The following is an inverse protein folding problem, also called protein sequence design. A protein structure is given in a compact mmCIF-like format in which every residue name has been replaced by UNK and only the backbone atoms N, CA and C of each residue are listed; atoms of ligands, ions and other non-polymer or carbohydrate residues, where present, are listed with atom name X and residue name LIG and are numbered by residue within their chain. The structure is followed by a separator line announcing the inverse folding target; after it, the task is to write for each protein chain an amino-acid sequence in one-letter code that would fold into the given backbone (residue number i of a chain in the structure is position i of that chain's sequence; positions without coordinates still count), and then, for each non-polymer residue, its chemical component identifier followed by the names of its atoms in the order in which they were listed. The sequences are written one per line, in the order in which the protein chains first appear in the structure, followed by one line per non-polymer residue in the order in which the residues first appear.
data_IF_046444361757
#
_entry.id   IF_046444361757
#
_cell.length_a   1.000
_cell.length_b   1.000
_cell.length_c   1.000
_cell.angle_alpha   90.00
_cell.angle_beta   90.00
_cell.angle_gamma   90.00
#
_symmetry.space_group_name_H-M   'P 1'
#
loop_
_entity.id
_entity.type
_entity.pdbx_description
1 polymer ?
#
# COMPACT_ATOMS: atom_id res chain seq x y z
N UNK A 1 4.95 -3.35 17.20
CA UNK A 1 6.03 -2.98 17.41
C UNK A 1 6.38 -1.69 17.56
N UNK A 2 5.72 -0.86 16.86
CA UNK A 2 5.96 0.90 16.93
C UNK A 2 4.97 1.52 18.11
N UNK A 3 3.90 0.88 18.35
CA UNK A 3 3.65 1.33 19.79
C UNK A 3 4.44 1.48 21.39
N UNK A 4 4.96 0.44 21.32
CA UNK A 4 5.93 -0.04 22.55
C UNK A 4 6.84 0.82 21.82
N UNK A 5 7.72 1.10 21.60
CA UNK A 5 8.65 1.86 21.20
C UNK A 5 8.79 3.28 21.49
N UNK A 6 7.46 4.29 21.41
CA UNK A 6 7.02 5.08 22.12
C UNK A 6 6.65 5.37 23.61
N UNK A 7 5.63 4.98 23.64
CA UNK A 7 4.74 4.26 24.61
C UNK A 7 5.09 4.10 25.73
N UNK A 8 5.95 3.03 25.81
CA UNK A 8 6.70 2.31 26.82
C UNK A 8 8.10 3.14 27.58
N UNK A 9 8.83 4.04 26.07
CA UNK A 9 9.63 4.64 27.38
C UNK A 9 8.67 6.29 27.62
N UNK A 10 7.50 6.61 27.43
CA UNK A 10 6.86 7.32 28.16
C UNK A 10 6.36 6.95 29.41
N UNK A 11 6.25 5.37 29.42
CA UNK A 11 5.39 5.12 30.80
C UNK A 11 6.52 5.18 31.92
N UNK A 12 7.73 4.40 31.42
CA UNK A 12 9.39 4.65 32.08
C UNK A 12 9.21 5.63 32.55
N UNK A 13 9.55 6.90 32.12
CA UNK A 13 9.55 7.89 32.44
C UNK A 13 9.19 8.56 33.44
N UNK A 14 7.68 7.99 33.39
CA UNK A 14 6.36 8.64 34.31
C UNK A 14 7.02 7.78 35.63
N UNK A 15 7.30 6.63 35.79
CA UNK A 15 7.45 5.59 36.60
C UNK A 15 9.44 6.40 36.95
N UNK A 16 9.88 6.93 36.67
CA UNK A 16 11.72 7.52 37.00
C UNK A 16 11.31 9.00 37.90
N UNK A 17 10.47 9.42 37.06
CA UNK A 17 9.91 10.69 37.80
C UNK A 17 9.27 10.47 39.22
N UNK A 18 8.40 9.68 39.73
CA UNK A 18 8.10 9.25 40.73
C UNK A 18 9.09 8.92 41.74
N UNK A 19 10.14 7.55 41.18
CA UNK A 19 11.22 7.24 42.01
C UNK A 19 12.12 8.16 42.50
N UNK A 20 12.69 8.87 41.80
CA UNK A 20 13.86 10.35 41.84
C UNK A 20 12.93 11.00 41.70
N UNK A 21 13.40 12.17 43.14
CA UNK A 21 13.21 13.55 43.26
C UNK A 21 14.17 14.46 42.56
N UNK A 22 14.99 13.96 42.16
CA UNK A 22 16.00 15.01 41.32
C UNK A 22 16.14 15.56 40.49
N UNK A 23 15.04 15.06 39.39
CA UNK A 23 14.74 15.23 38.48
C UNK A 23 13.24 15.54 37.99
N UNK A 24 12.44 15.97 38.81
CA UNK A 24 10.76 15.41 38.55
C UNK A 24 10.72 16.31 36.91
N UNK A 25 10.79 17.34 36.89
CA UNK A 25 10.47 17.80 35.64
C UNK A 25 10.95 17.78 34.67
N UNK A 26 11.98 17.07 34.30
CA UNK A 26 12.49 16.28 33.53
C UNK A 26 12.34 15.36 32.91
N UNK A 27 11.70 14.23 34.22
CA UNK A 27 11.30 12.98 33.29
C UNK A 27 9.90 13.10 32.62
N UNK A 28 9.12 14.06 33.63
CA UNK A 28 7.55 14.26 32.79
C UNK A 28 7.45 15.21 31.86
N UNK A 29 8.27 15.99 31.37
CA UNK A 29 8.60 16.60 29.92
C UNK A 29 8.87 15.72 29.26
N UNK A 30 9.86 15.16 29.20
CA UNK A 30 10.45 13.75 28.65
C UNK A 30 9.23 13.20 27.90
N UNK A 31 8.81 12.51 29.42
CA UNK A 31 7.47 11.67 28.75
C UNK A 31 6.63 11.90 28.21
N UNK A 32 6.07 13.33 28.27
CA UNK A 32 5.07 14.32 27.03
C UNK A 32 5.78 14.52 26.26
N UNK A 33 6.40 14.12 25.97
CA UNK A 33 7.37 14.65 24.34
C UNK A 33 6.97 13.03 23.27
N UNK A 34 7.40 11.91 24.39
CA UNK A 34 7.48 10.54 23.81
C UNK A 34 6.23 10.33 23.41
N UNK A 35 4.78 10.57 24.77
CA UNK A 35 3.70 10.36 24.12
C UNK A 35 3.13 11.02 22.97
N UNK A 36 3.78 12.51 22.90
CA UNK A 36 3.18 13.42 21.59
C UNK A 36 3.48 12.88 19.94
N UNK A 37 4.72 11.75 20.23
CA UNK A 37 5.62 11.32 19.36
C UNK A 37 4.60 9.92 18.83
N UNK A 38 4.33 9.62 20.26
CA UNK A 38 3.46 8.22 19.88
C UNK A 38 2.33 9.02 19.55
N UNK A 39 1.38 9.74 19.32
CA UNK A 39 0.00 10.15 19.04
C UNK A 39 0.08 10.61 17.67
N UNK A 40 1.20 11.29 17.14
CA UNK A 40 1.75 11.78 15.61
C UNK A 40 1.68 10.09 15.00
N UNK A 41 2.64 9.29 15.63
CA UNK A 41 3.03 8.07 15.00
C UNK A 41 1.36 7.03 15.35
N UNK A 42 0.60 7.16 15.73
CA UNK A 42 -0.67 6.58 15.57
C UNK A 42 -1.22 7.26 14.73
N UNK A 43 -1.34 9.08 14.59
CA UNK A 43 -2.04 9.32 13.44
C UNK A 43 -1.65 8.77 12.15
N UNK A 44 -0.56 9.19 11.78
CA UNK A 44 0.41 9.08 10.91
C UNK A 44 0.10 7.54 10.10
N UNK A 45 -0.04 6.61 10.96
CA UNK A 45 0.19 5.44 10.70
C UNK A 45 -1.53 5.04 10.37
N UNK A 46 -2.51 5.68 11.07
CA UNK A 46 -4.22 5.40 10.79
C UNK A 46 -4.02 5.88 9.50
N UNK A 47 -4.33 6.97 9.36
CA UNK A 47 -4.75 7.95 8.52
C UNK A 47 -3.33 8.68 6.95
N UNK A 48 -2.76 8.31 7.02
CA UNK A 48 -1.47 8.97 6.56
C UNK A 48 -1.62 8.02 5.08
N UNK A 49 -1.74 7.12 5.25
CA UNK A 49 -1.75 5.82 4.39
C UNK A 49 -2.79 6.31 3.44
N UNK A 50 -4.12 6.00 3.84
CA UNK A 50 -5.30 6.31 2.52
C UNK A 50 -5.54 7.68 2.43
N UNK A 51 -4.67 8.69 2.85
CA UNK A 51 -4.78 10.14 2.22
C UNK A 51 -4.13 10.09 1.47
N UNK A 52 -2.76 9.53 1.38
CA UNK A 52 -2.03 9.63 0.32
C UNK A 52 -2.65 8.64 -0.93
N UNK A 53 -3.29 7.27 -0.84
CA UNK A 53 -3.71 6.60 -1.52
C UNK A 53 -4.70 7.34 -2.53
N UNK A 54 -5.48 8.06 -1.48
CA UNK A 54 -6.16 8.73 -2.19
C UNK A 54 -6.00 9.99 -3.04
N UNK A 55 -4.66 11.01 -2.62
CA UNK A 55 -4.51 11.82 -3.51
C UNK A 55 -3.61 11.15 -4.62
N UNK A 56 -3.12 9.96 -4.73
CA UNK A 56 -2.45 9.61 -5.68
C UNK A 56 -3.81 9.07 -6.57
N UNK A 57 -4.82 7.92 -6.40
CA UNK A 57 -6.07 8.00 -7.26
C UNK A 57 -6.30 9.90 -8.05
N UNK A 58 -6.65 10.42 -7.31
CA UNK A 58 -6.88 11.43 -7.79
C UNK A 58 -6.52 11.95 -8.78
N UNK A 59 -5.13 11.78 -8.81
CA UNK A 59 -3.89 12.42 -9.84
C UNK A 59 -4.23 11.54 -11.66
N UNK A 60 -4.35 10.19 -10.89
CA UNK A 60 -5.13 9.24 -12.39
C UNK A 60 -5.54 9.99 -12.94
N UNK A 61 -5.48 9.76 -14.51
CA UNK A 61 -7.03 9.98 -15.62
C UNK A 61 -7.12 9.20 -16.09
N UNK A 62 -8.37 8.39 -15.56
CA UNK A 62 -8.76 7.10 -16.29
C UNK A 62 -10.34 7.78 -16.99
N UNK A 63 -10.01 7.09 -18.03
CA UNK A 63 -11.36 6.44 -19.01
C UNK A 63 -12.31 5.65 -18.24
N UNK A 64 -13.65 6.36 -18.43
CA UNK A 64 -14.76 5.63 -17.75
C UNK A 64 -15.33 4.09 -17.83
N UNK A 65 -14.68 3.24 -19.21
CA UNK A 65 -14.33 2.05 -19.45
C UNK A 65 -12.99 1.74 -19.08
N UNK A 66 -12.01 2.14 -18.54
CA UNK A 66 -10.42 1.19 -17.79
C UNK A 66 -10.67 0.31 -16.98
N UNK A 67 -9.96 -0.51 -17.40
CA UNK A 67 -9.61 -1.93 -16.92
C UNK A 67 -8.28 -1.60 -15.47
N UNK A 68 -8.93 -1.93 -14.97
CA UNK A 68 -7.61 -1.86 -13.43
C UNK A 68 -7.51 -2.70 -12.66
N UNK A 69 -5.83 -3.33 -12.68
CA UNK A 69 -5.55 -4.40 -12.14
C UNK A 69 -4.82 -3.94 -10.55
N UNK A 70 -4.85 -4.04 -9.27
CA UNK A 70 -4.30 -4.00 -7.99
C UNK A 70 -3.53 -5.12 -7.72
N UNK A 71 -2.00 -4.86 -7.47
CA UNK A 71 -1.21 -5.92 -7.58
C UNK A 71 -0.82 -6.13 -5.92
N UNK A 72 -1.24 -7.59 -5.09
CA UNK A 72 -0.76 -7.23 -3.66
C UNK A 72 -1.83 -6.19 -3.37
N UNK A 73 -3.07 -6.20 -3.36
CA UNK A 73 -4.79 -5.64 -2.69
C UNK A 73 -4.39 -5.78 -1.56
N UNK A 74 -4.11 -6.62 -1.10
CA UNK A 74 -4.59 -6.86 0.69
C UNK A 74 -5.84 -6.56 0.74
N UNK A 75 -6.20 -5.68 1.79
CA UNK A 75 -7.53 -5.27 2.08
C UNK A 75 -7.99 -4.35 1.31
N UNK A 76 -7.44 -4.59 0.25
CA UNK A 76 -8.34 -3.29 -1.09
C UNK A 76 -8.27 -1.91 -0.84
N UNK A 77 -7.08 -1.47 -0.17
CA UNK A 77 -7.80 -0.07 0.19
C UNK A 77 -7.22 0.61 -0.92
N UNK A 78 -6.44 0.87 -2.02
CA UNK A 78 -6.08 1.08 -3.34
C UNK A 78 -7.39 1.29 -4.37
N UNK A 79 -7.93 0.21 -4.36
CA UNK A 79 -8.87 -0.37 -5.34
C UNK A 79 -9.48 0.71 -5.04
N UNK A 80 -10.27 0.75 -3.90
CA UNK A 80 -11.47 1.48 -3.46
C UNK A 80 -11.35 2.42 -3.91
N UNK A 81 -10.33 3.19 -4.28
CA UNK A 81 -10.40 5.00 -4.43
C UNK A 81 -10.70 5.14 -5.59
N UNK A 82 -11.00 3.63 -6.43
CA UNK A 82 -11.47 3.83 -7.96
C UNK A 82 -12.84 3.91 -8.16
N UNK A 83 -13.64 3.37 -6.78
CA UNK A 83 -15.30 2.77 -6.77
C UNK A 83 -16.15 4.11 -7.83
N UNK A 84 -15.82 5.37 -7.41
CA UNK A 84 -17.03 6.35 -7.94
C UNK A 84 -16.30 7.02 -9.57
N UNK A 85 -15.15 6.62 -9.82
CA UNK A 85 -14.39 6.65 -11.19
C UNK A 85 -14.55 6.00 -12.29
N UNK A 86 -15.20 4.48 -12.24
CA UNK A 86 -15.59 3.13 -13.31
C UNK A 86 -17.25 3.06 -12.71
N UNK A 87 -17.43 2.84 -13.74
CA UNK A 87 -19.08 2.83 -13.93
C UNK A 87 -19.60 1.03 -14.21
N UNK A 88 -18.65 0.55 -15.32
CA UNK A 88 -18.76 -0.78 -15.36
C UNK A 88 -18.50 -1.54 -14.34
N UNK A 89 -19.33 -2.88 -14.67
CA UNK A 89 -19.01 -4.22 -13.66
C UNK A 89 -17.76 -4.83 -13.77
N UNK A 90 -16.97 -5.21 -12.96
CA UNK A 90 -15.72 -5.93 -12.94
C UNK A 90 -14.50 -5.78 -13.55
N UNK A 91 -14.80 -4.22 -13.90
CA UNK A 91 -13.48 -3.55 -14.31
C UNK A 91 -12.04 -3.55 -13.23
N UNK A 92 -12.32 -3.89 -12.15
CA UNK A 92 -11.37 -3.55 -11.34
C UNK A 92 -11.22 -5.16 -10.67
N UNK A 93 -9.94 -5.53 -10.75
CA UNK A 93 -9.58 -6.37 -10.48
C UNK A 93 -7.98 -6.26 -8.99
N UNK A 94 -8.22 -7.34 -8.23
CA UNK A 94 -7.58 -7.14 -6.94
C UNK A 94 -6.85 -8.71 -7.24
N UNK A 95 -5.67 -8.73 -7.03
CA UNK A 95 -5.38 -10.23 -6.85
C UNK A 95 -4.65 -9.66 -5.37
N UNK A 96 -3.98 -10.91 -4.87
CA UNK A 96 -3.04 -11.22 -3.48
C UNK A 96 -2.90 -12.70 -3.29
N UNK A 97 -1.76 -13.24 -2.73
CA UNK A 97 -1.29 -14.47 -1.60
C UNK A 97 -1.98 -14.79 -0.65
N UNK A 98 -2.41 -13.49 0.09
CA UNK A 98 -3.01 -13.01 0.96
C UNK A 98 -1.88 -14.33 2.43
N UNK A 99 -1.05 -13.55 2.04
CA UNK A 99 0.23 -14.13 3.31
C UNK A 99 0.09 -13.14 4.81
N UNK A 100 -0.35 -14.42 5.51
CA UNK A 100 -0.81 -13.52 6.91
C UNK A 100 0.31 -13.00 7.21
N UNK A 101 2.18 -13.04 7.34
CA UNK A 101 2.91 -12.48 7.90
C UNK A 101 2.98 -11.30 7.33
N UNK A 102 2.28 -10.61 6.07
CA UNK A 102 2.83 -9.51 5.63
C UNK A 102 2.05 -8.30 6.05
N UNK A 103 0.51 -8.92 6.38
CA UNK A 103 -0.46 -7.64 6.93
C UNK A 103 -0.88 -8.79 8.34
N UNK A 104 -1.53 -7.81 9.26
CA UNK A 104 -2.34 -8.37 10.21
C UNK A 104 -3.93 -8.69 9.50
N UNK A 105 -4.27 -9.78 9.82
CA UNK A 105 -6.21 -10.41 9.24
C UNK A 105 -5.82 -10.33 7.77
N UNK A 106 -4.75 -10.82 7.34
CA UNK A 106 -4.62 -10.72 5.89
C UNK A 106 -5.36 -11.86 4.76
N UNK A 107 -6.81 -11.77 4.64
CA UNK A 107 -7.37 -13.21 4.16
C UNK A 107 -8.44 -12.62 2.63
N UNK A 108 -8.27 -13.74 1.97
CA UNK A 108 -9.33 -13.13 0.97
C UNK A 108 -11.00 -12.70 1.26
N UNK A 109 -10.82 -12.94 2.29
CA UNK A 109 -12.93 -12.90 3.18
C UNK A 109 -12.93 -11.52 3.91
N UNK A 110 -11.70 -11.08 4.55
CA UNK A 110 -11.42 -10.00 5.12
C UNK A 110 -11.97 -9.43 3.55
N UNK A 111 -10.42 -8.72 2.88
CA UNK A 111 -11.10 -8.35 1.40
C UNK A 111 -11.91 -7.90 0.99
N UNK A 112 -12.79 -9.28 0.65
CA UNK A 112 -14.20 -9.26 -0.17
C UNK A 112 -15.37 -8.61 0.98
N UNK A 113 -15.61 -8.95 2.23
CA UNK A 113 -16.07 -7.76 3.28
C UNK A 113 -15.75 -6.30 3.32
N UNK A 114 -14.11 -6.24 2.61
CA UNK A 114 -14.01 -4.85 3.02
C UNK A 114 -14.67 -3.99 1.70
N UNK A 115 -14.20 -4.83 0.69
CA UNK A 115 -14.63 -4.38 -0.86
C UNK A 115 -16.45 -4.53 -0.72
N UNK A 116 -17.05 -4.95 -0.07
CA UNK A 116 -18.48 -5.38 -0.15
C UNK A 116 -18.66 -4.11 0.65
N UNK A 117 -18.16 -4.11 2.01
CA UNK A 117 -18.79 -2.39 2.86
C UNK A 117 -18.62 -1.30 1.95
N UNK A 118 -17.54 -1.08 1.44
CA UNK A 118 -17.37 0.29 0.38
C UNK A 118 -18.34 0.20 -0.84
N UNK A 119 -18.98 -0.28 -1.04
CA UNK A 119 -20.03 -0.43 -2.40
C UNK A 119 -19.36 -0.75 -3.63
N UNK A 120 -18.03 -1.30 -3.97
CA UNK A 120 -17.20 -1.52 -4.82
C UNK A 120 -17.40 -3.16 -5.47
N UNK A 121 -18.32 -3.62 -4.55
CA UNK A 121 -18.26 -5.48 -4.80
C UNK A 121 -19.20 -5.77 -6.12
N UNK A 122 -19.57 -4.79 -6.38
CA UNK A 122 -20.13 -4.89 -8.43
C UNK A 122 -19.23 -4.78 -9.38
N UNK A 123 -18.18 -3.97 -8.80
CA UNK A 123 -17.43 -3.35 -10.05
C UNK A 123 -15.92 -4.22 -10.03
N UNK A 124 -15.87 -5.15 -8.72
CA UNK A 124 -14.12 -5.46 -8.24
C UNK A 124 -14.80 -7.41 -8.53
N UNK A 125 -13.64 -7.66 -8.88
CA UNK A 125 -13.01 -9.35 -8.56
C UNK A 125 -12.30 -9.41 -8.00
N UNK A 126 -12.32 -10.33 -6.70
CA UNK A 126 -10.98 -10.51 -6.14
C UNK A 126 -10.79 -11.75 -6.21
N UNK A 127 -9.31 -12.34 -6.59
CA UNK A 127 -8.78 -13.73 -6.66
C UNK A 127 -7.44 -13.95 -6.17
N UNK A 128 -7.23 -14.66 -5.78
CA UNK A 128 -5.67 -15.02 -5.10
C UNK A 128 -5.31 -15.26 -6.58
N UNK A 129 -3.68 -14.54 -6.71
CA UNK A 129 -2.67 -14.81 -7.53
C UNK A 129 -1.31 -14.30 -6.88
N UNK A 130 -0.20 -15.26 -7.95
CA UNK A 130 1.10 -15.03 -7.61
C UNK A 130 1.27 -13.42 -8.12
N UNK A 131 1.86 -12.32 -8.20
CA UNK A 131 2.30 -11.46 -8.83
C UNK A 131 3.74 -11.73 -9.88
N UNK A 132 4.62 -12.65 -9.30
CA UNK A 132 5.42 -13.06 -9.90
C UNK A 132 4.71 -13.95 -11.17
N UNK A 133 4.11 -14.63 -11.46
CA UNK A 133 2.91 -15.03 -12.60
C UNK A 133 1.41 -14.79 -13.09
N UNK A 134 1.28 -13.78 -13.33
CA UNK A 134 -0.28 -13.07 -13.26
C UNK A 134 -0.85 -13.47 -14.72
N UNK A 135 -1.81 -14.58 -13.97
CA UNK A 135 -3.12 -15.04 -14.78
C UNK A 135 -3.88 -14.44 -15.82
N UNK A 136 -3.20 -13.31 -16.43
CA UNK A 136 -3.78 -12.73 -17.32
C UNK A 136 -3.36 -12.44 -18.68
N UNK A 137 -3.99 -12.50 -19.36
CA UNK A 137 -3.22 -11.87 -20.78
C UNK A 137 -2.41 -10.81 -20.97
N UNK A 138 -1.38 -11.18 -22.38
CA UNK A 138 -0.72 -9.73 -22.42
C UNK A 138 -1.26 -8.18 -22.96
N UNK A 139 -1.16 -7.21 -22.60
CA UNK A 139 -1.24 -6.40 -22.61
C UNK A 139 -3.46 -6.00 -22.55
N UNK A 140 -3.49 -6.36 -21.47
CA UNK A 140 -4.86 -6.59 -20.85
C UNK A 140 -5.56 -5.43 -19.56
N UNK A 141 -4.82 -4.60 -18.76
CA UNK A 141 -5.14 -3.51 -18.14
C UNK A 141 -4.85 -2.45 -18.72
N UNK A 142 -5.65 -1.05 -18.65
CA UNK A 142 -5.02 0.05 -19.07
C UNK A 142 -4.73 0.84 -17.71
N UNK A 143 -4.44 0.26 -16.45
CA UNK A 143 -3.93 0.98 -15.05
C UNK A 143 -3.57 -0.34 -14.31
N UNK A 144 -2.29 -0.57 -14.06
CA UNK A 144 -2.16 -1.33 -12.98
C UNK A 144 -1.56 -0.43 -11.58
N UNK A 145 -2.13 -1.00 -10.74
CA UNK A 145 -1.67 -0.18 -9.39
C UNK A 145 -1.22 -1.22 -8.22
N UNK A 146 0.10 -0.55 -7.47
CA UNK A 146 0.58 -1.90 -6.60
C UNK A 146 0.78 -0.73 -4.99
N UNK A 147 0.07 -0.97 -4.43
CA UNK A 147 0.90 -0.52 -2.98
C UNK A 147 1.26 -1.02 -1.61
N UNK A 148 2.42 -1.05 -1.33
CA UNK A 148 3.16 -1.61 -0.07
C UNK A 148 3.16 -3.11 -0.43
N UNK A 149 3.36 -3.84 -1.10
CA UNK A 149 3.38 -5.11 -1.49
C UNK A 149 4.95 -5.51 -2.28
N UNK A 150 5.14 -5.38 -3.89
CA UNK A 150 6.23 -5.61 -4.09
C UNK A 150 7.64 -5.70 -3.30
N UNK A 151 7.62 -4.85 -2.22
CA UNK A 151 9.05 -5.15 -1.41
C UNK A 151 8.83 -6.16 -0.62
N UNK A 152 7.95 -7.20 -0.09
CA UNK A 152 7.69 -8.08 0.58
C UNK A 152 7.90 -9.39 -0.15
N UNK A 153 8.07 -9.26 -2.17
CA UNK A 153 8.59 -10.53 -2.34
C UNK A 153 10.30 -10.69 -2.85
N UNK A 154 10.21 -11.55 -2.25
CA UNK A 154 11.95 -12.25 -1.83
C UNK A 154 11.98 -13.35 -2.77
N UNK A 155 13.26 -13.86 -3.52
CA UNK A 155 14.63 -12.70 -3.30
C UNK A 155 14.18 -11.34 -4.49
N UNK A 156 15.48 -10.39 -4.33
CA UNK A 156 15.17 -9.47 -5.79
C UNK A 156 14.97 -9.94 -7.11
N UNK A 157 15.49 -10.89 -7.37
CA UNK A 157 15.27 -12.04 -9.09
C UNK A 157 13.43 -12.19 -9.01
N UNK A 158 12.97 -12.27 -7.58
CA UNK A 158 11.11 -12.72 -8.23
C UNK A 158 10.98 -11.13 -8.12
N UNK A 159 11.19 -10.31 -7.35
CA UNK A 159 10.80 -8.65 -7.47
C UNK A 159 10.93 -8.46 -8.76
N UNK A 160 12.29 -8.67 -9.66
CA UNK A 160 12.40 -7.90 -10.56
C UNK A 160 10.50 -8.59 -12.01
N UNK A 161 10.51 -10.10 -11.61
CA UNK A 161 9.63 -11.23 -12.33
C UNK A 161 8.53 -10.10 -12.08
N UNK A 162 8.02 -10.24 -10.85
CA UNK A 162 7.20 -9.29 -10.49
C UNK A 162 6.67 -8.05 -11.52
N UNK A 163 7.92 -7.27 -11.19
CA UNK A 163 7.66 -6.56 -11.99
C UNK A 163 7.32 -6.31 -13.91
N UNK A 164 7.93 -7.27 -13.98
CA UNK A 164 7.96 -7.42 -15.46
C UNK A 164 6.58 -8.37 -16.35
N UNK A 165 6.00 -9.13 -14.92
CA UNK A 165 4.73 -9.57 -15.17
C UNK A 165 3.56 -8.14 -15.09
N UNK A 166 3.93 -7.47 -14.31
CA UNK A 166 3.18 -6.23 -14.05
C UNK A 166 3.08 -5.47 -15.49
N UNK A 167 4.07 -4.91 -16.54
CA UNK A 167 4.43 -4.57 -17.74
C UNK A 167 3.48 -5.36 -18.82
N UNK A 168 4.10 -6.68 -18.47
CA UNK A 168 3.60 -7.72 -19.80
C UNK A 168 2.34 -7.61 -19.74
N UNK A 169 1.10 -7.41 -18.33
CA UNK A 169 -0.24 -7.12 -18.30
C UNK A 169 -0.69 -5.75 -18.85
N UNK A 170 0.18 -4.71 -19.20
CA UNK A 170 -0.16 -3.42 -18.83
C UNK A 170 -0.20 -3.10 -20.49
N UNK A 171 -1.62 -2.25 -20.91
CA UNK A 171 -1.52 -1.92 -22.02
C UNK A 171 -0.43 -1.08 -22.98
N UNK A 172 -0.06 -0.79 -24.36
CA UNK A 172 0.80 0.33 -24.49
C UNK A 172 0.98 1.10 -24.30
N UNK A 173 -0.53 1.79 -23.84
CA UNK A 173 -0.64 3.44 -23.20
C UNK A 173 -1.27 3.51 -22.18
N UNK A 174 -1.27 2.08 -21.42
CA UNK A 174 -1.69 1.76 -20.05
C UNK A 174 -0.41 2.70 -18.94
N UNK A 175 -0.85 2.95 -17.79
CA UNK A 175 -0.39 3.45 -16.73
C UNK A 175 -0.04 2.87 -15.71
N UNK A 176 0.61 2.35 -14.85
CA UNK A 176 1.43 1.73 -13.82
C UNK A 176 2.04 2.78 -12.40
N UNK A 177 1.22 2.68 -11.69
CA UNK A 177 1.36 3.12 -10.32
C UNK A 177 1.96 2.19 -9.50
N UNK A 178 3.09 2.67 -8.48
CA UNK A 178 3.58 2.07 -7.51
C UNK A 178 3.97 2.68 -6.27
N UNK A 179 3.24 2.13 -5.41
CA UNK A 179 3.58 3.29 -4.06
C UNK A 179 4.47 2.51 -2.94
N UNK A 180 5.82 2.11 -2.57
CA UNK A 180 6.28 1.40 -2.14
C UNK A 180 7.20 1.64 -0.77
N UNK A 181 7.87 1.37 -0.21
CA UNK A 181 8.90 1.52 0.82
C UNK A 181 10.20 2.33 0.31
N UNK A 182 10.56 3.17 1.14
CA UNK A 182 11.60 4.14 0.56
C UNK A 182 12.84 3.49 0.23
N UNK A 183 13.49 3.82 -0.63
CA UNK A 183 15.01 3.05 -1.48
C UNK A 183 14.39 2.37 -2.20
N UNK A 184 13.41 1.56 -2.84
CA UNK A 184 12.93 0.51 -3.85
C UNK A 184 12.83 1.20 -5.04
N UNK A 185 12.87 2.05 -5.16
CA UNK A 185 12.63 3.10 -6.68
C UNK A 185 13.73 2.86 -7.27
N UNK A 186 14.79 3.03 -6.99
CA UNK A 186 16.09 3.05 -7.77
C UNK A 186 16.48 1.44 -8.27
N UNK A 187 15.84 0.36 -7.33
CA UNK A 187 15.73 -1.15 -7.72
C UNK A 187 14.60 -1.24 -9.12
N UNK A 188 13.06 -0.38 -8.83
CA UNK A 188 12.49 -0.89 -9.53
C UNK A 188 12.97 -0.17 -10.84
N UNK A 189 13.41 0.74 -11.04
CA UNK A 189 13.63 1.75 -11.98
C UNK A 189 14.24 1.48 -12.67
N UNK A 190 15.63 0.38 -12.76
CA UNK A 190 16.71 -0.55 -13.49
C UNK A 190 16.53 -1.54 -14.35
N UNK A 191 15.12 -2.07 -13.82
CA UNK A 191 14.20 -2.88 -14.47
C UNK A 191 14.09 -3.02 -15.84
N UNK A 192 14.62 -3.08 -16.94
CA UNK A 192 14.84 -2.85 -18.37
C UNK A 192 13.52 -3.18 -18.91
N UNK A 193 12.53 -2.56 -18.76
CA UNK A 193 10.76 -3.09 -19.43
C UNK A 193 11.30 -2.17 -21.15
N UNK A 194 10.43 -3.16 -21.85
CA UNK A 194 10.36 -2.64 -23.27
C UNK A 194 9.77 -1.44 -23.80
N UNK A 195 8.79 -0.34 -22.93
CA UNK A 195 8.10 0.22 -22.75
C UNK A 195 8.98 2.07 -23.30
N UNK A 196 8.13 2.74 -24.45
CA UNK A 196 9.03 3.75 -24.11
C UNK A 196 8.02 5.39 -23.89
N UNK A 197 7.23 4.93 -22.71
CA UNK A 197 6.11 5.92 -21.78
C UNK A 197 5.85 6.01 -20.21
N UNK A 198 7.76 5.42 -19.67
CA UNK A 198 7.32 5.24 -18.30
C UNK A 198 7.32 6.79 -17.60
N UNK A 199 5.82 7.08 -17.29
CA UNK A 199 5.64 8.07 -16.27
C UNK A 199 4.96 7.53 -15.29
N UNK A 200 6.50 7.14 -14.50
CA UNK A 200 6.52 6.55 -12.89
C UNK A 200 5.91 7.51 -11.97
N UNK A 201 4.60 8.13 -11.83
CA UNK A 201 4.00 8.75 -10.95
C UNK A 201 5.12 8.50 -9.70
N UNK A 202 5.68 9.80 -9.02
CA UNK A 202 5.94 9.98 -7.52
C UNK A 202 6.24 8.77 -6.23
N UNK A 203 6.84 7.90 -6.51
CA UNK A 203 7.43 7.09 -5.24
C UNK A 203 7.27 7.83 -4.01
N UNK A 204 5.88 8.00 -3.83
CA UNK A 204 5.87 8.52 -2.01
C UNK A 204 6.99 8.18 -1.26
N UNK A 205 8.08 8.61 -0.68
CA UNK A 205 8.82 7.97 0.13
C UNK A 205 7.77 8.65 1.35
N UNK A 206 7.40 7.52 2.31
CA UNK A 206 6.54 7.54 3.22
C UNK A 206 7.80 7.40 5.10
#
# INVERSE_FOLDING_TARGET
MGLIMFFGPSILFVFLAFKTSDNFAGYIITSAICAVFGLIYIHTSLFGKDKILQKVADSIQLKQNSKILDVGCGHGAFMIKFENRINDIRKIVGIDIWNKRDQANNTLEETEKTVTNSGVSSKAKIQRADMCDLPFQDNEFDLVISSFAIHNVKPATQRRKAIEEIFRVLKHNGEVVIIDIEFKDKEYRKIPVSYTHLTLPTICSV
#
